data_IF_491582792828
#
_entry.id   IF_491582792828
#
_cell.length_a   1.000
_cell.length_b   1.000
_cell.length_c   1.000
_cell.angle_alpha   90.00
_cell.angle_beta   90.00
_cell.angle_gamma   90.00
#
_symmetry.space_group_name_H-M   'P 1'
#
loop_
_entity.id
_entity.type
_entity.pdbx_description
1 polymer ?
#
# COMPACT_ATOMS: atom_id res chain seq x y z
N UNK A 1 -9.08 -26.00 -31.72
CA UNK A 1 -10.58 -25.26 -30.81
C UNK A 1 -9.64 -23.43 -30.48
N UNK A 2 -10.39 -22.73 -30.90
CA UNK A 2 -9.97 -21.39 -30.29
C UNK A 2 -10.16 -21.07 -28.79
N UNK A 3 -8.63 -21.01 -28.06
CA UNK A 3 -8.87 -20.23 -26.81
C UNK A 3 -9.75 -18.71 -26.73
N UNK A 4 -11.02 -18.99 -26.24
CA UNK A 4 -11.59 -17.65 -25.74
C UNK A 4 -10.47 -16.78 -24.94
N UNK A 5 -10.17 -15.67 -25.37
CA UNK A 5 -9.57 -14.86 -24.75
C UNK A 5 -10.91 -14.30 -23.79
N UNK A 6 -10.44 -14.40 -22.95
CA UNK A 6 -11.16 -13.90 -21.92
C UNK A 6 -10.90 -12.51 -21.29
N UNK A 7 -11.61 -11.79 -21.98
CA UNK A 7 -11.45 -10.19 -21.71
C UNK A 7 -11.79 -9.66 -20.03
N UNK A 8 -10.36 -9.68 -19.62
CA UNK A 8 -10.59 -9.01 -18.43
C UNK A 8 -11.20 -7.78 -18.10
N UNK A 9 -12.20 -7.57 -17.18
CA UNK A 9 -13.39 -6.38 -17.47
C UNK A 9 -11.93 -5.21 -16.95
N UNK A 10 -11.70 -4.04 -17.88
CA UNK A 10 -10.94 -2.46 -17.61
C UNK A 10 -11.00 -2.42 -15.87
N UNK A 11 -9.50 -2.11 -15.83
CA UNK A 11 -9.80 -1.50 -14.24
C UNK A 11 -10.01 -0.45 -13.98
N UNK A 12 -11.37 -0.34 -13.12
CA UNK A 12 -11.65 1.17 -12.82
C UNK A 12 -11.07 2.02 -12.00
N UNK A 13 -11.51 3.41 -11.48
CA UNK A 13 -10.42 4.25 -10.86
C UNK A 13 -12.07 4.20 -9.50
N UNK A 14 -11.28 4.61 -8.34
CA UNK A 14 -12.26 4.05 -7.36
C UNK A 14 -12.32 5.27 -6.79
N UNK A 15 -13.42 5.77 -6.21
CA UNK A 15 -13.54 6.63 -5.24
C UNK A 15 -13.86 6.33 -3.52
N UNK A 16 -13.05 6.62 -2.54
CA UNK A 16 -13.16 6.52 -1.17
C UNK A 16 -13.23 7.96 -0.54
N UNK A 17 -14.30 7.53 0.51
CA UNK A 17 -14.33 9.45 1.33
C UNK A 17 -14.75 10.36 0.18
N UNK A 18 -13.25 10.86 0.42
CA UNK A 18 -12.97 12.25 -0.48
C UNK A 18 -12.23 12.19 -1.48
N UNK A 19 -11.79 10.73 -1.53
CA UNK A 19 -10.58 10.65 -2.56
C UNK A 19 -10.49 9.94 -3.87
N UNK A 20 -9.81 10.21 -5.14
CA UNK A 20 -10.51 9.68 -6.08
C UNK A 20 -9.18 9.07 -6.44
N UNK A 21 -9.28 7.81 -6.71
CA UNK A 21 -7.44 6.82 -6.67
C UNK A 21 -8.04 6.77 -8.48
N UNK A 22 -7.32 7.05 -9.37
CA UNK A 22 -7.34 6.63 -10.82
C UNK A 22 -7.14 5.18 -11.08
N UNK A 23 -7.52 4.60 -12.42
CA UNK A 23 -7.45 3.15 -12.49
C UNK A 23 -5.97 2.84 -12.90
N UNK A 24 -5.59 4.11 -13.28
CA UNK A 24 -3.68 4.02 -13.59
C UNK A 24 -3.46 5.05 -12.97
N UNK A 25 -1.42 4.52 -12.70
CA UNK A 25 -0.51 6.14 -12.00
C UNK A 25 0.55 6.26 -12.79
N UNK A 26 0.99 6.91 -12.56
CA UNK A 26 2.88 6.65 -12.80
C UNK A 26 3.50 7.38 -11.58
N UNK A 27 4.34 6.45 -10.68
CA UNK A 27 4.44 6.81 -9.15
C UNK A 27 5.53 7.58 -9.75
N UNK A 28 5.84 8.62 -8.59
CA UNK A 28 6.97 9.53 -8.47
C UNK A 28 8.28 8.95 -8.47
N UNK A 29 9.42 9.03 -9.42
CA UNK A 29 10.48 8.41 -10.08
C UNK A 29 10.28 6.75 -10.75
N UNK A 30 9.17 6.66 -11.11
CA UNK A 30 8.75 5.53 -11.92
C UNK A 30 8.40 5.85 -13.22
N UNK A 31 9.09 5.73 -14.81
CA UNK A 31 8.46 5.93 -16.12
C UNK A 31 7.04 5.31 -16.14
N UNK A 32 6.71 4.11 -15.22
CA UNK A 32 6.12 3.18 -15.68
C UNK A 32 4.40 3.27 -15.53
N UNK A 33 3.93 2.57 -16.09
CA UNK A 33 2.49 2.66 -15.83
C UNK A 33 2.05 1.73 -14.47
N UNK A 34 1.06 1.64 -13.60
CA UNK A 34 0.87 0.74 -12.50
C UNK A 34 -0.75 0.80 -12.79
N UNK A 35 -1.36 -0.24 -12.40
CA UNK A 35 -2.76 -0.05 -12.45
C UNK A 35 -3.02 -0.30 -10.86
N UNK A 36 -4.42 0.32 -10.63
CA UNK A 36 -5.50 0.22 -9.23
C UNK A 36 -5.86 -1.11 -9.05
N UNK A 37 -4.91 -1.67 -8.10
CA UNK A 37 -5.82 -3.05 -7.50
C UNK A 37 -6.87 -3.16 -6.45
N UNK A 38 -6.55 -2.22 -5.38
CA UNK A 38 -7.35 -1.56 -4.64
C UNK A 38 -7.40 -0.32 -3.78
N UNK A 39 -8.10 -0.23 -3.31
CA UNK A 39 -8.34 1.03 -2.48
C UNK A 39 -9.35 0.94 -1.26
N UNK A 40 -8.80 1.76 0.17
CA UNK A 40 -9.35 1.52 1.33
C UNK A 40 -9.16 2.72 2.03
N UNK A 41 -9.69 2.23 3.23
CA UNK A 41 -9.68 3.51 4.48
C UNK A 41 -9.15 2.76 5.71
N UNK A 42 -8.60 3.77 6.49
CA UNK A 42 -8.05 3.47 7.70
C UNK A 42 -8.67 3.81 8.95
N UNK A 43 -9.33 3.27 9.79
CA UNK A 43 -9.67 4.34 11.08
C UNK A 43 -9.08 3.68 12.58
N UNK A 44 -10.00 3.78 13.33
CA UNK A 44 -10.24 3.23 14.71
C UNK A 44 -11.57 4.13 14.99
N UNK A 45 -11.69 3.02 16.35
CA UNK A 45 -12.58 3.57 17.44
C UNK A 45 -11.97 5.23 18.36
N UNK A 46 -12.63 5.81 18.35
CA UNK A 46 -12.57 7.18 19.51
C UNK A 46 -14.11 7.47 20.25
N UNK A 47 -14.02 7.37 21.05
CA UNK A 47 -14.91 7.63 22.22
C UNK A 47 -16.67 6.80 21.68
N UNK A 48 -16.21 5.43 21.14
CA UNK A 48 -17.58 4.95 20.55
C UNK A 48 -18.07 4.80 19.05
N UNK A 49 -16.90 5.94 18.35
CA UNK A 49 -17.72 6.38 17.58
C UNK A 49 -16.48 5.95 16.38
N UNK A 50 -16.34 5.37 15.38
CA UNK A 50 -15.45 4.48 14.15
C UNK A 50 -15.62 6.12 13.48
N UNK A 51 -14.06 6.94 13.64
CA UNK A 51 -13.00 7.64 12.81
C UNK A 51 -12.68 7.12 12.17
N UNK A 52 -12.05 8.02 10.61
CA UNK A 52 -11.47 7.36 9.44
C UNK A 52 -10.57 8.34 9.34
N UNK A 53 -9.15 7.99 9.16
CA UNK A 53 -8.03 8.84 9.58
C UNK A 53 -6.99 9.04 8.09
N UNK A 54 -7.32 7.61 7.29
CA UNK A 54 -6.55 7.92 5.93
C UNK A 54 -7.54 7.03 5.10
N UNK A 55 -7.22 7.19 3.59
CA UNK A 55 -7.24 6.55 2.41
C UNK A 55 -6.08 5.88 1.61
N UNK A 56 -6.38 4.98 1.28
CA UNK A 56 -4.90 4.13 0.91
C UNK A 56 -5.03 3.49 -0.25
N UNK A 57 -4.49 3.71 -1.61
CA UNK A 57 -4.62 3.26 -2.80
C UNK A 57 -3.74 2.52 -3.15
N UNK A 58 -3.49 0.88 -3.51
CA UNK A 58 -2.53 0.07 -3.64
C UNK A 58 -2.52 -0.19 -5.59
N UNK A 59 -1.43 -0.16 -5.85
CA UNK A 59 -1.02 0.04 -7.32
C UNK A 59 0.00 -0.98 -7.54
N UNK A 60 -0.18 -1.82 -8.54
CA UNK A 60 0.52 -2.87 -8.98
C UNK A 60 1.09 -2.66 -10.27
N UNK A 61 2.08 -2.86 -10.64
CA UNK A 61 2.93 -2.94 -12.50
C UNK A 61 2.41 -3.85 -13.02
N UNK A 62 1.98 -4.24 -14.16
CA UNK A 62 1.08 -4.61 -15.43
C UNK A 62 1.61 -6.40 -15.18
N UNK A 63 2.85 -6.63 -14.89
CA UNK A 63 3.39 -7.56 -15.21
C UNK A 63 3.49 -8.45 -13.80
N UNK A 64 2.28 -7.78 -12.89
CA UNK A 64 1.95 -8.43 -11.58
C UNK A 64 1.02 -9.34 -12.11
N UNK A 65 -0.07 -9.08 -12.91
CA UNK A 65 -1.37 -10.12 -13.19
C UNK A 65 -0.40 -11.53 -13.75
N UNK A 66 -0.02 -11.50 -14.64
CA UNK A 66 0.76 -12.69 -15.20
C UNK A 66 1.27 -13.67 -13.82
N UNK A 67 1.94 -12.90 -12.96
CA UNK A 67 2.93 -13.86 -12.08
C UNK A 67 1.60 -14.30 -11.18
N UNK A 68 0.52 -13.95 -10.56
CA UNK A 68 -0.16 -13.86 -9.64
C UNK A 68 -1.10 -15.25 -10.42
N UNK A 69 -1.34 -14.98 -12.13
CA UNK A 69 -2.63 -15.89 -12.35
C UNK A 69 -1.97 -17.02 -12.21
N UNK A 70 -0.45 -17.23 -12.26
CA UNK A 70 0.17 -18.78 -12.45
C UNK A 70 -0.10 -19.58 -11.40
N UNK A 71 -0.76 -18.87 -10.22
CA UNK A 71 -1.24 -19.57 -9.31
C UNK A 71 -2.41 -19.27 -8.74
N UNK A 72 -3.39 -18.42 -8.93
CA UNK A 72 -4.22 -17.69 -8.34
C UNK A 72 -5.42 -17.89 -9.74
N UNK A 73 -5.26 -17.60 -10.78
CA UNK A 73 -6.01 -17.82 -11.75
C UNK A 73 -7.51 -19.12 -11.27
N UNK A 74 -8.48 -18.92 -11.49
CA UNK A 74 -9.50 -19.42 -11.22
C UNK A 74 -10.58 -19.60 -9.98
N UNK A 75 -9.54 -18.55 -9.07
CA UNK A 75 -9.92 -18.63 -7.60
C UNK A 75 -11.10 -17.89 -7.83
N UNK A 76 -12.05 -17.93 -6.51
CA UNK A 76 -13.17 -17.29 -6.40
C UNK A 76 -12.94 -15.70 -5.53
N UNK A 77 -13.28 -14.52 -5.50
CA UNK A 77 -12.90 -13.25 -4.59
C UNK A 77 -12.94 -13.66 -3.09
N UNK A 78 -13.37 -14.79 -2.38
CA UNK A 78 -13.95 -15.25 -1.40
C UNK A 78 -12.77 -15.89 -0.60
N UNK A 79 -12.27 -16.89 -2.16
CA UNK A 79 -11.33 -17.82 -1.41
C UNK A 79 -9.84 -16.90 -1.73
N UNK A 80 -9.62 -15.91 -2.75
CA UNK A 80 -8.13 -15.24 -2.24
C UNK A 80 -8.43 -14.15 -1.04
N UNK A 81 -9.84 -14.05 -1.07
CA UNK A 81 -9.54 -12.98 0.56
C UNK A 81 -9.49 -13.81 1.72
N UNK A 82 -9.91 -15.17 1.94
CA UNK A 82 -9.29 -15.97 2.94
C UNK A 82 -7.63 -16.44 3.08
N UNK A 83 -7.02 -16.26 1.88
CA UNK A 83 -5.63 -16.44 1.69
C UNK A 83 -4.87 -15.67 2.19
N UNK A 84 -4.40 -15.91 3.32
CA UNK A 84 -2.69 -14.79 3.53
C UNK A 84 -1.96 -15.18 2.97
N UNK A 85 -1.59 -16.68 1.92
CA UNK A 85 -0.59 -17.12 0.39
C UNK A 85 -1.05 -16.10 -0.57
N UNK A 86 -2.18 -15.41 -0.53
CA UNK A 86 -2.12 -14.79 -1.79
C UNK A 86 -1.76 -13.05 -1.65
N UNK A 87 -1.82 -13.09 -0.90
CA UNK A 87 -1.29 -11.30 0.25
C UNK A 87 0.04 -11.59 0.12
N UNK A 88 0.47 -12.66 0.63
CA UNK A 88 2.13 -12.76 0.44
C UNK A 88 2.66 -12.61 -0.73
N UNK A 89 2.25 -13.28 -1.79
CA UNK A 89 2.43 -13.49 -2.96
C UNK A 89 2.52 -11.93 -3.66
N UNK A 90 1.47 -11.45 -3.13
CA UNK A 90 0.98 -10.12 -3.95
C UNK A 90 2.07 -9.03 -3.14
N UNK A 91 2.48 -8.87 -1.77
CA UNK A 91 3.93 -8.19 -1.16
C UNK A 91 5.14 -8.41 -1.59
N UNK A 92 5.23 -9.59 -1.43
CA UNK A 92 6.88 -10.18 -1.85
C UNK A 92 6.67 -10.97 -3.38
N UNK A 93 5.77 -10.51 -4.12
CA UNK A 93 6.40 -10.56 -5.63
C UNK A 93 6.97 -9.94 -6.31
N UNK A 94 7.99 -10.37 -7.78
CA UNK A 94 8.72 -10.05 -7.91
C UNK A 94 8.57 -8.44 -9.33
N UNK A 95 7.65 -8.16 -8.74
CA UNK A 95 7.13 -6.18 -9.51
C UNK A 95 7.29 -5.27 -8.32
N UNK A 96 7.13 -3.88 -8.80
CA UNK A 96 7.13 -3.10 -8.52
C UNK A 96 5.54 -2.67 -7.78
N UNK A 97 5.04 -2.34 -6.79
CA UNK A 97 4.36 -1.57 -6.10
C UNK A 97 4.39 -0.18 -5.77
N UNK A 98 2.99 0.51 -5.68
CA UNK A 98 3.47 1.88 -5.43
C UNK A 98 1.50 2.09 -4.66
N UNK A 99 2.23 2.84 -3.11
CA UNK A 99 0.84 2.78 -2.43
C UNK A 99 0.74 4.47 -2.15
N UNK A 100 -0.71 5.09 -2.65
CA UNK A 100 -0.68 6.37 -1.99
C UNK A 100 -1.62 6.88 -1.08
N UNK A 101 -1.32 6.75 0.40
CA UNK A 101 -2.00 7.24 1.10
C UNK A 101 -1.80 8.56 1.82
N UNK A 102 -3.63 8.56 1.91
CA UNK A 102 -4.15 10.18 1.79
C UNK A 102 -4.63 10.35 3.30
N UNK A 103 -4.26 11.59 3.41
CA UNK A 103 -4.93 11.55 4.76
C UNK A 103 -6.54 12.42 4.53
N UNK A 104 -6.92 11.88 5.37
CA UNK A 104 -8.72 12.62 5.75
C UNK A 104 -9.02 13.73 6.81
N UNK A 105 -7.88 13.34 7.44
CA UNK A 105 -8.05 14.40 9.06
C UNK A 105 -6.62 14.76 9.42
N UNK A 106 -6.62 15.48 10.08
CA UNK A 106 -5.48 16.34 10.75
C UNK A 106 -4.83 15.21 11.31
N UNK A 107 -3.63 14.86 11.46
CA UNK A 107 -2.91 13.94 12.78
C UNK A 107 -1.68 14.70 12.65
N UNK A 108 -0.62 14.49 13.64
CA UNK A 108 0.48 15.06 14.18
C UNK A 108 1.56 13.90 13.53
N UNK A 109 2.52 14.58 12.64
CA UNK A 109 3.76 13.91 11.92
C UNK A 109 4.19 12.78 13.21
N UNK A 110 4.63 12.89 14.20
CA UNK A 110 5.28 12.57 14.55
C UNK A 110 4.64 11.22 15.16
N UNK A 111 3.26 11.41 16.05
CA UNK A 111 2.13 10.46 16.52
C UNK A 111 1.97 9.69 15.07
N UNK A 112 1.77 9.98 13.87
CA UNK A 112 1.33 9.14 12.51
C UNK A 112 2.66 8.19 12.19
N UNK A 113 4.02 8.93 12.49
CA UNK A 113 5.01 7.92 12.33
C UNK A 113 5.70 6.97 13.50
N UNK A 114 5.62 7.62 14.70
CA UNK A 114 5.94 6.32 15.70
C UNK A 114 4.50 5.64 15.39
N UNK A 115 3.69 5.62 15.27
CA UNK A 115 2.70 5.02 15.11
C UNK A 115 2.75 3.71 14.05
N UNK A 116 2.92 3.91 12.74
CA UNK A 116 3.17 3.41 11.49
C UNK A 116 4.59 2.48 12.14
N UNK A 117 5.89 3.11 12.35
CA UNK A 117 7.41 2.82 12.81
C UNK A 117 7.21 1.57 13.80
N UNK A 118 6.16 1.96 14.65
CA UNK A 118 5.95 0.70 16.69
C UNK A 118 5.93 -0.49 15.57
N UNK A 119 3.76 -0.06 14.84
CA UNK A 119 3.77 -1.51 14.40
C UNK A 119 4.83 -2.13 13.07
N UNK A 120 5.65 -1.48 12.01
CA UNK A 120 6.46 -2.30 11.37
C UNK A 120 7.85 -2.85 11.96
N UNK A 121 8.17 -2.17 13.14
CA UNK A 121 9.25 -2.78 14.14
C UNK A 121 8.50 -4.15 14.93
N UNK A 122 7.12 -4.08 15.33
CA UNK A 122 6.31 -5.20 15.86
C UNK A 122 6.45 -6.28 15.10
N UNK A 123 5.99 -6.25 13.36
CA UNK A 123 5.52 -7.29 12.61
C UNK A 123 7.17 -7.49 12.17
N UNK A 124 8.17 -6.98 11.77
CA UNK A 124 9.48 -7.50 11.72
C UNK A 124 9.95 -8.34 13.10
N UNK A 125 9.88 -8.37 13.87
CA UNK A 125 10.08 -8.90 15.18
C UNK A 125 9.12 -9.78 15.43
N UNK A 126 7.96 -10.14 14.98
CA UNK A 126 7.28 -11.18 14.99
C UNK A 126 7.38 -12.46 13.91
N UNK A 127 7.93 -11.21 12.66
CA UNK A 127 9.10 -12.62 11.50
C UNK A 127 10.43 -12.74 11.90
N UNK A 128 10.76 -12.48 13.43
CA UNK A 128 12.32 -12.90 13.84
C UNK A 128 13.15 -12.29 12.98
N UNK A 129 12.91 -11.27 12.00
CA UNK A 129 14.17 -11.05 11.32
C UNK A 129 14.54 -9.32 11.58
N UNK A 130 14.31 -8.94 12.77
CA UNK A 130 14.53 -7.60 13.52
C UNK A 130 15.88 -7.39 13.81
N UNK A 131 17.37 -7.43 12.96
CA UNK A 131 18.28 -6.70 13.85
C UNK A 131 18.62 -5.45 13.39
N UNK A 132 19.71 -5.04 13.30
CA UNK A 132 20.20 -3.58 13.30
C UNK A 132 19.79 -2.84 12.14
N UNK A 133 20.37 -3.62 11.04
CA UNK A 133 19.69 -2.92 10.10
C UNK A 133 17.62 -2.30 9.91
N UNK A 134 17.27 -3.73 10.47
CA UNK A 134 15.70 -3.25 10.46
C UNK A 134 15.16 -2.22 11.41
N UNK A 135 15.78 -1.87 12.12
CA UNK A 135 15.88 -0.90 13.35
C UNK A 135 16.17 0.39 13.04
N UNK A 136 17.68 0.28 11.91
CA UNK A 136 18.11 1.79 11.54
C UNK A 136 16.80 2.23 10.30
N UNK A 137 16.29 1.08 10.13
CA UNK A 137 15.46 1.41 8.44
C UNK A 137 14.25 2.17 9.41
N UNK A 138 13.90 1.66 10.50
CA UNK A 138 12.87 1.88 11.17
C UNK A 138 12.50 3.29 12.04
N UNK A 139 13.80 3.78 11.83
CA UNK A 139 14.16 5.17 12.64
C UNK A 139 14.22 5.97 11.47
N UNK A 140 14.85 5.30 10.52
CA UNK A 140 14.98 6.48 9.20
C UNK A 140 13.87 7.12 8.76
N UNK A 141 12.98 6.21 9.38
CA UNK A 141 11.35 6.29 8.17
C UNK A 141 10.63 6.97 9.31
N UNK A 142 10.66 6.75 10.68
CA UNK A 142 10.43 7.63 11.56
C UNK A 142 10.60 9.18 11.42
N UNK A 143 12.25 9.09 11.46
CA UNK A 143 12.80 10.89 10.98
C UNK A 143 12.30 11.76 9.69
N UNK A 144 11.95 10.45 8.78
CA UNK A 144 11.13 11.68 7.64
C UNK A 144 9.70 12.31 8.17
N UNK A 145 9.49 12.48 9.31
CA UNK A 145 8.45 13.19 9.77
C UNK A 145 8.54 13.71 10.90
N UNK A 146 9.88 14.03 11.20
CA UNK A 146 10.23 15.32 12.47
C UNK A 146 9.87 16.50 12.30
N UNK A 147 10.31 16.74 10.97
CA UNK A 147 9.84 18.40 11.25
C UNK A 147 8.36 18.41 10.84
N UNK A 148 7.68 17.46 10.55
CA UNK A 148 6.08 18.02 10.09
C UNK A 148 5.57 17.84 11.70
N UNK A 149 5.14 18.98 12.30
CA UNK A 149 4.02 19.23 13.36
C UNK A 149 3.27 18.74 13.04
N UNK A 150 2.28 18.73 11.90
CA UNK A 150 0.84 18.22 11.39
C UNK A 150 0.87 18.01 9.95
N UNK A 151 0.61 16.99 9.54
CA UNK A 151 -0.17 16.23 8.50
C UNK A 151 -1.55 16.57 7.96
N UNK A 152 -1.75 17.73 7.17
CA UNK A 152 -3.25 17.86 6.48
C UNK A 152 -3.87 17.25 6.36
N UNK A 153 -5.31 17.77 6.04
CA UNK A 153 -6.01 17.22 5.16
C UNK A 153 -5.53 17.05 3.51
N UNK A 154 -5.33 16.32 2.81
CA UNK A 154 -5.37 15.73 1.28
C UNK A 154 -3.65 16.22 1.92
N UNK A 155 -2.70 15.19 2.52
CA UNK A 155 -1.47 15.54 2.48
C UNK A 155 -1.22 13.93 2.19
N UNK A 156 0.17 13.59 0.86
CA UNK A 156 -0.27 12.05 0.86
C UNK A 156 1.70 11.44 0.90
N UNK A 157 1.07 10.49 1.49
CA UNK A 157 2.28 9.57 1.56
C UNK A 157 2.49 8.88 0.04
N UNK A 158 3.60 8.95 -0.39
CA UNK A 158 4.11 8.12 -1.64
C UNK A 158 4.70 7.24 -1.47
N UNK A 159 4.23 5.72 -1.29
CA UNK A 159 5.37 5.07 -1.12
C UNK A 159 5.36 4.05 -2.54
N UNK A 160 6.65 3.53 -3.03
CA UNK A 160 6.96 3.13 -4.07
C UNK A 160 7.83 1.52 -3.74
N UNK A 161 7.44 0.28 -3.76
CA UNK A 161 8.11 -0.34 -3.33
C UNK A 161 9.18 -1.20 -4.63
N UNK A 162 10.43 -1.54 -4.52
CA UNK A 162 10.95 -2.33 -5.57
C UNK A 162 10.98 -3.52 -4.86
N UNK A 163 11.01 -4.88 -6.26
CA UNK A 163 11.18 -5.95 -6.06
C UNK A 163 12.59 -6.18 -5.24
N UNK A 164 13.59 -5.38 -5.32
CA UNK A 164 14.10 -5.44 -4.55
C UNK A 164 15.04 -5.27 -3.14
N UNK A 165 13.99 -5.14 -2.67
CA UNK A 165 13.46 -4.71 -1.32
C UNK A 165 13.73 -3.20 -0.66
N UNK A 166 13.81 -2.35 -1.63
CA UNK A 166 14.02 -0.63 -1.41
C UNK A 166 12.43 -0.21 -1.23
N UNK A 167 12.19 1.12 -0.49
CA UNK A 167 11.09 1.77 -0.26
C UNK A 167 11.74 3.25 -0.75
N UNK A 168 10.95 3.87 -1.98
CA UNK A 168 11.22 4.94 -1.69
C UNK A 168 9.66 6.02 -1.21
N UNK A 169 10.34 6.89 -0.15
CA UNK A 169 8.92 7.90 0.30
C UNK A 169 9.14 9.08 -0.50
N UNK A 170 8.01 9.47 -1.02
CA UNK A 170 7.37 10.66 -1.26
C UNK A 170 6.76 11.83 -0.72
N UNK A 171 6.93 12.90 -0.33
CA UNK A 171 5.35 13.75 0.54
C UNK A 171 4.91 14.95 -0.71
N UNK A 172 3.76 14.58 -0.56
CA UNK A 172 3.08 15.75 -1.66
C UNK A 172 1.56 16.17 -0.88
#
# INVERSE_FOLDING_TARGET
MASATQVSPPVTGLEVETQWFPPAVKPPGSAKTFFLAGAGWRGMEVDGKLVKFTTTGVYLKGGAVSWIAAKWQGKTAEELLESDEFFQDIVTGPFEKFYRLTHIRRLEGKEFSGKVGGHLAGMIKSAGTYGEAEAKAVDKFIELYKDKEFLSVGFSNLYHQSPTGSLTVRKT
#
